data_IF_673398690726
#
_entry.id   IF_673398690726
#
_cell.length_a   1.000
_cell.length_b   1.000
_cell.length_c   1.000
_cell.angle_alpha   90.00
_cell.angle_beta   90.00
_cell.angle_gamma   90.00
#
_symmetry.space_group_name_H-M   'P 1'
#
loop_
_entity.id
_entity.type
_entity.pdbx_description
1 polymer ?
#
# COMPACT_ATOMS: atom_id res chain seq x y z
N UNK A 1 -8.95 -14.83 -2.07
CA UNK A 1 -7.66 -15.03 -1.18
C UNK A 1 -7.14 -16.27 -1.56
N UNK A 2 -5.59 -15.55 -1.57
CA UNK A 2 -4.49 -16.59 -1.93
C UNK A 2 -3.36 -16.08 -1.35
N UNK A 3 -2.70 -17.43 -1.19
CA UNK A 3 -1.03 -16.72 0.13
C UNK A 3 -0.10 -17.52 -1.33
N UNK A 4 0.90 -17.09 -1.50
CA UNK A 4 2.14 -18.11 -2.12
C UNK A 4 3.63 -18.10 -1.46
N UNK A 5 4.42 -18.39 -1.88
CA UNK A 5 5.54 -18.56 -0.95
C UNK A 5 6.20 -16.90 -1.41
N UNK A 6 7.43 -17.16 -0.38
CA UNK A 6 8.45 -15.41 -0.92
C UNK A 6 8.86 -15.44 -2.60
N UNK A 7 8.69 -14.81 -3.01
CA UNK A 7 9.62 -14.32 -4.31
C UNK A 7 10.51 -13.46 -4.07
N UNK A 8 11.53 -13.14 -5.21
CA UNK A 8 11.77 -11.96 -5.74
C UNK A 8 11.39 -11.50 -7.54
N UNK A 9 10.72 -9.97 -7.36
CA UNK A 9 9.93 -9.54 -8.60
C UNK A 9 11.07 -8.89 -9.24
N UNK A 10 11.22 -8.76 -10.51
CA UNK A 10 11.55 -7.88 -11.85
C UNK A 10 10.73 -7.32 -11.93
N UNK A 11 10.50 -6.35 -12.11
CA UNK A 11 9.49 -5.26 -13.82
C UNK A 11 9.77 -4.90 -14.40
N UNK A 12 9.95 -4.35 -15.77
CA UNK A 12 10.18 -3.08 -16.58
C UNK A 12 9.15 -3.14 -17.63
N UNK A 13 8.84 -1.89 -17.29
CA UNK A 13 7.18 -1.75 -18.12
C UNK A 13 7.35 -0.16 -18.69
N UNK A 14 7.08 -0.44 -20.08
CA UNK A 14 6.95 1.10 -20.78
C UNK A 14 5.80 1.11 -21.08
N UNK A 15 5.46 2.47 -21.09
CA UNK A 15 3.78 3.04 -20.98
C UNK A 15 4.02 4.10 -21.60
N UNK A 16 2.94 4.82 -21.92
CA UNK A 16 2.70 6.41 -22.59
C UNK A 16 3.29 7.56 -21.36
N UNK A 17 3.81 8.50 -22.05
CA UNK A 17 4.31 8.92 -20.51
C UNK A 17 2.96 9.77 -19.74
N UNK A 18 2.05 9.97 -20.28
CA UNK A 18 0.84 10.10 -19.57
C UNK A 18 0.82 9.79 -18.74
N UNK A 19 0.69 7.87 -18.40
CA UNK A 19 0.41 7.34 -17.43
C UNK A 19 1.48 7.44 -16.01
N UNK A 20 0.98 7.77 -14.51
CA UNK A 20 1.87 7.25 -13.70
C UNK A 20 1.66 6.19 -13.54
N UNK A 21 2.43 5.33 -12.83
CA UNK A 21 2.75 3.82 -12.61
C UNK A 21 2.64 3.59 -11.18
N UNK A 22 2.11 3.46 -10.21
CA UNK A 22 1.79 2.62 -8.86
C UNK A 22 2.33 1.15 -8.58
N UNK A 23 3.36 0.76 -8.29
CA UNK A 23 3.99 -0.71 -8.14
C UNK A 23 4.36 -1.00 -6.56
N UNK A 24 4.18 -2.29 -6.56
CA UNK A 24 4.99 -3.03 -5.82
C UNK A 24 6.13 -3.04 -5.84
N UNK A 25 7.17 -2.69 -5.01
CA UNK A 25 8.71 -2.96 -5.14
C UNK A 25 9.16 -1.05 -5.04
N UNK A 26 10.55 -0.96 -5.25
CA UNK A 26 11.27 0.27 -5.28
C UNK A 26 11.53 0.45 -6.98
N UNK A 27 11.06 1.80 -7.20
CA UNK A 27 11.30 2.01 -9.00
C UNK A 27 12.75 2.13 -8.39
N UNK A 28 13.59 1.55 -9.35
CA UNK A 28 14.78 1.51 -9.11
C UNK A 28 15.38 2.52 -10.65
N UNK A 29 14.94 2.56 -12.11
CA UNK A 29 15.36 3.55 -13.00
C UNK A 29 13.74 3.69 -13.34
N UNK A 30 14.04 5.35 -14.01
CA UNK A 30 12.94 5.32 -15.06
C UNK A 30 13.43 6.34 -15.85
N UNK A 31 13.41 6.21 -17.22
CA UNK A 31 13.68 6.67 -18.50
C UNK A 31 12.24 7.40 -20.09
N UNK A 32 13.16 8.29 -19.69
CA UNK A 32 11.81 8.75 -20.89
C UNK A 32 12.51 8.69 -22.00
N UNK A 33 11.51 8.14 -22.90
CA UNK A 33 11.96 7.80 -24.70
C UNK A 33 10.55 8.03 -25.75
N UNK A 34 11.05 9.49 -25.63
CA UNK A 34 9.90 10.12 -26.55
C UNK A 34 8.49 10.32 -25.97
N UNK A 35 7.77 9.52 -26.28
CA UNK A 35 6.24 9.84 -25.90
C UNK A 35 5.97 8.65 -24.90
N UNK A 36 6.70 8.10 -24.79
CA UNK A 36 6.78 6.72 -23.51
C UNK A 36 7.98 6.96 -22.44
N UNK A 37 7.50 6.12 -21.45
CA UNK A 37 8.10 6.57 -20.13
C UNK A 37 8.34 4.73 -20.00
N UNK A 38 10.20 4.28 -19.36
CA UNK A 38 9.87 2.89 -19.10
C UNK A 38 10.72 2.97 -17.87
N UNK A 39 9.75 2.40 -16.56
CA UNK A 39 10.12 1.60 -15.33
C UNK A 39 10.60 0.71 -15.46
N UNK A 40 11.12 0.71 -14.19
CA UNK A 40 11.88 -0.47 -13.61
C UNK A 40 11.83 -1.10 -12.31
N UNK A 41 11.22 -1.73 -11.82
CA UNK A 41 10.67 -2.36 -10.36
C UNK A 41 11.50 -3.09 -10.09
N UNK A 42 12.23 -3.13 -8.62
CA UNK A 42 12.38 -4.41 -7.89
C UNK A 42 11.72 -4.58 -6.26
N UNK A 43 11.16 -5.76 -6.12
CA UNK A 43 10.56 -6.31 -4.67
C UNK A 43 11.32 -7.52 -4.42
N UNK A 44 11.96 -7.48 -3.33
CA UNK A 44 12.56 -8.54 -3.01
C UNK A 44 11.96 -9.53 -1.31
N UNK A 45 12.15 -10.52 -1.59
CA UNK A 45 11.08 -10.96 -0.77
C UNK A 45 9.57 -11.11 -0.57
N UNK A 46 8.84 -10.87 -1.52
CA UNK A 46 7.48 -10.42 -2.08
C UNK A 46 6.75 -11.81 -1.84
N UNK A 47 5.24 -11.29 -1.38
CA UNK A 47 4.82 -12.78 -1.67
C UNK A 47 4.03 -12.70 -2.90
N UNK A 48 3.81 -11.42 -3.30
CA UNK A 48 3.04 -11.37 -4.09
C UNK A 48 3.40 -9.85 -5.52
N UNK A 49 2.92 -9.36 -6.14
CA UNK A 49 3.44 -8.50 -6.86
C UNK A 49 2.33 -8.10 -7.53
N UNK A 50 1.80 -6.65 -7.33
CA UNK A 50 0.42 -5.62 -8.19
C UNK A 50 0.81 -4.30 -8.33
N UNK A 51 0.47 -3.97 -9.47
CA UNK A 51 0.50 -2.57 -10.17
C UNK A 51 -0.99 -1.93 -10.33
N UNK A 52 -0.83 -0.64 -10.55
CA UNK A 52 -1.99 0.12 -11.16
C UNK A 52 -1.49 1.30 -12.21
N UNK A 53 -2.14 1.63 -13.11
CA UNK A 53 -1.55 2.62 -14.37
C UNK A 53 -2.93 3.39 -14.20
N UNK A 54 -2.64 5.43 -14.20
CA UNK A 54 -4.01 6.07 -14.37
C UNK A 54 -3.26 7.69 -15.05
N UNK A 55 -3.66 7.58 -15.81
CA UNK A 55 -2.85 9.30 -16.32
C UNK A 55 -3.88 10.33 -15.56
N UNK A 56 -4.71 9.82 -14.32
CA UNK A 56 -5.28 10.85 -14.04
C UNK A 56 -4.56 11.13 -12.17
N UNK A 57 -3.71 9.98 -12.03
CA UNK A 57 -3.10 9.99 -10.39
C UNK A 57 -2.42 11.32 -10.35
N UNK A 58 -3.17 12.28 -9.10
CA UNK A 58 -2.04 12.52 -7.84
C UNK A 58 -1.37 11.87 -7.41
N UNK A 59 -0.04 12.29 -6.72
CA UNK A 59 0.78 11.57 -6.18
C UNK A 59 1.34 12.28 -4.99
N UNK A 60 0.79 11.69 -3.86
CA UNK A 60 1.12 12.84 -2.79
C UNK A 60 2.67 11.42 -1.92
N UNK A 61 3.06 11.79 -1.28
CA UNK A 61 4.15 11.40 -0.39
C UNK A 61 4.98 11.56 0.40
N UNK A 62 4.99 11.02 1.80
CA UNK A 62 5.60 11.60 2.87
C UNK A 62 6.61 10.18 3.43
N UNK A 63 7.70 10.37 4.16
CA UNK A 63 8.79 9.55 4.44
C UNK A 63 8.73 9.19 6.45
N UNK A 64 8.55 7.60 6.29
CA UNK A 64 9.12 7.55 7.45
C UNK A 64 9.91 6.76 7.81
N UNK A 65 11.38 6.98 8.76
CA UNK A 65 11.92 6.59 8.39
C UNK A 65 12.94 6.31 7.30
N UNK A 66 13.42 4.63 6.69
CA UNK A 66 13.90 4.53 5.62
C UNK A 66 12.84 4.14 4.66
N UNK A 67 11.36 4.22 4.73
CA UNK A 67 10.28 3.81 4.08
C UNK A 67 10.08 5.14 3.25
N UNK A 68 9.40 5.38 2.42
CA UNK A 68 9.06 5.96 1.26
C UNK A 68 7.25 5.55 0.96
N UNK A 69 6.46 6.34 1.68
CA UNK A 69 4.95 6.51 1.62
C UNK A 69 4.33 6.95 0.50
N UNK A 70 3.64 6.10 -0.49
CA UNK A 70 3.13 6.95 -1.93
C UNK A 70 1.30 6.68 -1.49
N UNK A 71 0.49 7.89 -1.61
CA UNK A 71 -0.77 7.78 -1.59
C UNK A 71 -0.82 8.42 -3.39
N UNK A 72 -1.83 7.41 -3.98
CA UNK A 72 -2.36 7.79 -5.20
C UNK A 72 -3.36 7.91 -5.19
N UNK A 73 -4.36 9.43 -6.16
CA UNK A 73 -5.96 9.17 -5.96
C UNK A 73 -6.25 9.90 -7.07
N UNK A 74 -7.36 10.63 -7.60
CA UNK A 74 -7.71 11.08 -8.41
C UNK A 74 -7.76 12.21 -7.93
N UNK A 75 -7.04 13.12 -7.15
CA UNK A 75 -7.44 14.19 -6.81
C UNK A 75 -7.09 14.38 -5.75
N UNK A 76 -5.90 15.58 -5.59
CA UNK A 76 -5.34 16.11 -4.21
C UNK A 76 -5.94 17.27 -3.01
N UNK A 77 -6.83 16.49 -2.38
CA UNK A 77 -7.52 17.39 -1.16
C UNK A 77 -6.98 17.57 0.01
N UNK A 78 -7.81 18.66 0.72
CA UNK A 78 -7.70 17.68 2.62
C UNK A 78 -7.81 16.78 3.09
N UNK A 79 -8.52 15.65 2.08
CA UNK A 79 -8.42 14.78 2.88
C UNK A 79 -7.54 13.45 2.43
N UNK A 80 -7.46 13.58 1.36
CA UNK A 80 -5.89 13.31 0.90
C UNK A 80 -4.82 13.48 1.94
N UNK A 81 -4.62 14.53 2.42
CA UNK A 81 -3.39 15.16 3.35
C UNK A 81 -3.93 14.27 4.58
N UNK A 82 -4.79 14.49 4.88
CA UNK A 82 -5.53 14.01 6.03
C UNK A 82 -5.33 12.14 5.93
N UNK A 83 -5.64 11.38 5.04
CA UNK A 83 -5.62 10.02 4.76
C UNK A 83 -3.84 9.78 4.97
N UNK A 84 -2.97 10.41 4.26
CA UNK A 84 -1.65 10.00 4.30
C UNK A 84 -1.26 10.56 5.55
N UNK A 85 -1.42 11.63 6.50
CA UNK A 85 -0.57 11.60 7.65
C UNK A 85 -1.10 10.23 8.32
N UNK A 86 -2.26 9.75 8.58
CA UNK A 86 -2.74 9.26 9.62
C UNK A 86 -2.10 7.55 8.99
N UNK A 87 -2.32 7.28 7.93
CA UNK A 87 -1.49 5.98 7.04
C UNK A 87 0.28 6.42 8.16
N UNK A 88 0.71 7.64 7.45
CA UNK A 88 2.10 7.52 8.06
C UNK A 88 2.19 7.18 9.75
N UNK A 89 1.45 7.83 10.63
CA UNK A 89 1.04 7.56 12.03
C UNK A 89 0.95 5.85 12.44
N UNK A 90 -0.04 5.63 11.85
CA UNK A 90 -0.37 4.40 11.88
C UNK A 90 0.88 3.18 11.51
N UNK A 91 1.41 3.37 10.53
CA UNK A 91 2.74 2.62 9.59
C UNK A 91 3.75 2.60 10.86
N UNK A 92 3.88 3.67 11.28
CA UNK A 92 4.87 4.12 12.52
C UNK A 92 5.04 3.94 14.03
N UNK A 93 3.37 3.57 14.40
CA UNK A 93 2.61 2.67 15.50
C UNK A 93 3.10 1.02 15.16
N UNK A 94 2.95 0.60 14.00
CA UNK A 94 2.85 -0.73 13.86
C UNK A 94 4.23 -1.06 13.38
N UNK A 95 5.23 -0.68 13.35
CA UNK A 95 6.70 -0.29 12.82
C UNK A 95 7.44 -0.60 14.43
N UNK A 96 6.74 0.32 15.43
CA UNK A 96 7.39 0.54 16.77
C UNK A 96 6.74 -0.76 17.50
N UNK A 97 5.31 -1.11 17.21
CA UNK A 97 5.01 -2.55 17.78
C UNK A 97 5.14 -3.57 17.56
N UNK A 98 5.21 -4.16 16.19
CA UNK A 98 5.39 -5.72 15.20
C UNK A 98 6.78 -5.51 14.85
N UNK A 99 7.62 -4.43 14.58
CA UNK A 99 9.27 -4.75 13.88
C UNK A 99 9.15 -4.30 12.83
N UNK A 100 10.01 -3.84 12.61
CA UNK A 100 10.64 -2.91 10.88
C UNK A 100 9.92 -3.91 9.83
N UNK A 101 9.28 -2.46 9.13
CA UNK A 101 8.95 -2.73 8.06
C UNK A 101 10.25 -3.32 6.68
N UNK A 102 9.48 -4.42 6.13
CA UNK A 102 11.28 -4.87 5.18
C UNK A 102 11.26 -4.02 3.50
N UNK A 103 10.60 -3.37 3.52
CA UNK A 103 10.68 -2.87 1.79
C UNK A 103 11.15 -1.37 2.37
N UNK A 104 11.13 -0.22 1.41
CA UNK A 104 11.97 0.81 0.76
C UNK A 104 10.91 1.39 0.85
N UNK A 105 9.52 0.96 -0.14
CA UNK A 105 8.26 1.98 -0.17
C UNK A 105 7.41 1.01 0.05
N UNK A 106 6.44 1.82 0.13
CA UNK A 106 4.89 1.52 0.57
C UNK A 106 3.81 2.54 -0.15
N UNK A 107 3.11 1.86 -0.78
CA UNK A 107 2.06 2.68 -2.10
C UNK A 107 0.30 2.48 -1.79
N UNK A 108 -0.38 3.57 -1.55
CA UNK A 108 -1.55 3.31 -1.26
C UNK A 108 -2.00 3.79 -2.40
N UNK A 109 -3.11 3.18 -3.29
CA UNK A 109 -3.58 3.46 -4.09
C UNK A 109 -5.26 3.36 -4.61
N UNK A 110 -5.69 4.91 -4.77
CA UNK A 110 -7.40 4.61 -5.05
C UNK A 110 -7.90 4.29 -6.28
N UNK A 111 -8.35 3.34 -6.29
CA UNK A 111 -8.89 2.78 -7.63
C UNK A 111 -10.68 2.15 -7.33
N UNK A 112 -10.94 1.69 -9.32
CA UNK A 112 -12.16 0.92 -8.59
C UNK A 112 -12.31 -0.04 -8.42
N UNK A 113 -12.18 -0.34 -7.47
CA UNK A 113 -12.59 -1.74 -6.51
C UNK A 113 -13.69 -1.79 -5.70
N UNK A 114 -14.69 -2.93 -5.92
CA UNK A 114 -15.73 -3.58 -5.22
C UNK A 114 -15.81 -4.00 -3.76
N UNK A 115 -14.55 -4.29 -3.21
CA UNK A 115 -14.11 -4.49 -2.03
C UNK A 115 -13.94 -3.34 -1.51
N UNK A 116 -13.38 -3.17 0.18
CA UNK A 116 -13.03 -1.71 0.49
C UNK A 116 -11.81 -1.41 0.26
N UNK A 117 -10.77 -2.76 0.13
CA UNK A 117 -9.39 -2.43 0.23
C UNK A 117 -8.84 -3.87 -0.27
N UNK A 118 -7.28 -4.03 -1.00
CA UNK A 118 -6.92 -5.12 -0.71
C UNK A 118 -5.47 -4.78 -0.66
N UNK A 119 -4.99 -5.98 0.11
CA UNK A 119 -3.42 -6.29 0.38
C UNK A 119 -2.41 -6.68 -0.44
N UNK A 120 -1.21 -6.13 -0.87
CA UNK A 120 0.01 -6.91 -1.73
C UNK A 120 0.93 -6.17 -1.16
N UNK A 121 2.05 -7.19 -1.24
CA UNK A 121 3.16 -6.53 -0.98
C UNK A 121 3.89 -5.78 -1.46
N UNK A 122 4.10 -4.53 -0.75
CA UNK A 122 4.29 -3.12 -0.68
C UNK A 122 3.41 -2.14 -1.32
N UNK A 123 2.52 -2.40 -1.26
CA UNK A 123 1.04 -1.82 -2.32
C UNK A 123 -0.28 -2.69 -1.32
N UNK A 124 -1.28 -1.18 -1.46
CA UNK A 124 -2.73 -2.01 -1.35
C UNK A 124 -3.59 -1.32 -2.05
N UNK A 125 -5.08 -1.61 -2.64
CA UNK A 125 -5.73 -0.76 -3.26
C UNK A 125 -6.53 -0.61 -1.79
N UNK A 126 -7.29 0.86 -2.31
CA UNK A 126 -8.55 1.13 -1.63
C UNK A 126 -9.64 1.45 -2.36
N UNK A 127 -10.77 1.34 -2.22
CA UNK A 127 -11.98 1.97 -3.27
C UNK A 127 -12.14 3.49 -2.61
N UNK A 128 -12.25 3.64 -4.49
CA UNK A 128 -12.00 4.79 -4.60
C UNK A 128 -13.60 5.38 -4.38
N UNK A 129 -14.36 4.98 -4.38
CA UNK A 129 -15.82 5.24 -4.45
C UNK A 129 -16.33 5.17 -2.54
N UNK A 130 -15.18 5.44 -1.90
CA UNK A 130 -16.04 5.27 -0.11
C UNK A 130 -16.14 6.58 0.32
N UNK A 131 -16.86 6.59 1.52
CA UNK A 131 -16.86 7.90 2.25
C UNK A 131 -15.54 8.08 3.09
N UNK A 132 -15.53 8.98 2.87
CA UNK A 132 -13.72 9.50 3.73
C UNK A 132 -13.17 8.71 4.77
N UNK A 133 -14.43 8.46 6.16
CA UNK A 133 -13.84 8.11 7.04
C UNK A 133 -13.66 6.34 6.45
N UNK A 134 -14.37 6.02 5.83
CA UNK A 134 -14.14 4.62 5.36
C UNK A 134 -13.03 4.66 4.74
N UNK A 135 -12.77 5.22 3.62
CA UNK A 135 -11.71 4.90 2.88
C UNK A 135 -10.59 5.12 3.64
N UNK A 136 -10.62 5.92 4.77
CA UNK A 136 -9.59 6.15 5.63
C UNK A 136 -9.18 5.06 6.60
N UNK A 137 -10.03 4.61 7.14
CA UNK A 137 -10.53 3.39 7.91
C UNK A 137 -9.88 1.94 6.77
N UNK A 138 -10.21 1.60 5.77
CA UNK A 138 -9.91 0.92 4.82
C UNK A 138 -7.98 0.85 4.68
N UNK A 139 -7.60 2.22 4.26
CA UNK A 139 -6.33 2.32 4.13
C UNK A 139 -5.54 2.31 5.30
N UNK A 140 -6.16 2.37 6.18
CA UNK A 140 -5.56 1.87 7.66
C UNK A 140 -5.07 0.33 7.60
N UNK A 141 -6.65 -0.13 7.62
CA UNK A 141 -6.82 -1.95 7.67
C UNK A 141 -5.34 -2.53 6.46
N UNK A 142 -5.57 -2.10 5.52
CA UNK A 142 -4.71 -2.64 4.51
C UNK A 142 -3.37 -2.20 4.91
N UNK A 143 -2.91 -0.99 5.52
CA UNK A 143 -1.66 -0.78 6.25
C UNK A 143 -1.47 -2.07 7.01
N UNK A 144 -2.08 -2.45 8.23
CA UNK A 144 -2.12 -3.26 8.88
C UNK A 144 -1.23 -4.64 8.40
N UNK A 145 -1.99 -5.20 7.14
CA UNK A 145 -1.48 -6.38 6.42
C UNK A 145 -0.29 -6.36 5.55
N UNK A 146 0.81 -5.38 5.74
CA UNK A 146 1.88 -5.00 5.66
C UNK A 146 2.88 -6.14 6.51
N UNK A 147 2.27 -6.27 7.64
CA UNK A 147 2.63 -6.83 9.02
C UNK A 147 2.10 -8.53 8.46
N UNK A 148 0.78 -8.58 8.75
CA UNK A 148 -0.02 -9.20 8.78
C UNK A 148 -0.57 -10.40 7.30
N UNK A 149 0.11 -10.79 6.91
CA UNK A 149 -0.19 -11.60 5.51
C UNK A 149 0.44 -11.67 4.98
N UNK A 150 1.37 -10.39 4.77
CA UNK A 150 2.60 -10.08 3.79
C UNK A 150 4.06 -10.65 4.75
N UNK A 151 4.44 -9.59 5.96
CA UNK A 151 5.31 -9.89 6.18
C UNK A 151 5.39 -11.47 7.04
N UNK A 152 4.23 -11.42 7.73
CA UNK A 152 3.98 -12.86 8.58
C UNK A 152 3.11 -13.40 7.70
N UNK A 153 3.49 -14.45 6.74
CA UNK A 153 2.46 -14.93 6.21
C UNK A 153 1.90 -16.07 6.16
N UNK A 154 0.11 -16.33 6.41
CA UNK A 154 -0.35 -17.20 6.95
C UNK A 154 -1.35 -17.95 5.73
N UNK A 155 -2.15 -19.39 5.98
CA UNK A 155 -2.67 -19.99 5.04
C UNK A 155 -4.34 -18.77 5.01
N UNK A 156 -4.32 -17.93 4.25
CA UNK A 156 -5.46 -16.82 3.94
C UNK A 156 -6.53 -18.05 3.98
N UNK A 157 -6.83 -18.87 3.01
CA UNK A 157 -7.86 -19.62 2.68
C UNK A 157 -8.69 -20.33 4.24
N UNK A 158 -7.49 -21.26 4.93
CA UNK A 158 -7.48 -21.89 5.73
C UNK A 158 -8.29 -21.10 7.49
N UNK A 159 -6.94 -19.98 7.66
CA UNK A 159 -6.77 -19.48 8.34
C UNK A 159 -6.91 -18.19 8.49
N UNK A 160 -8.12 -17.58 7.62
CA UNK A 160 -7.97 -16.48 7.40
C UNK A 160 -8.30 -15.08 8.35
N UNK A 161 -8.14 -15.88 9.78
CA UNK A 161 -8.14 -14.98 10.84
C UNK A 161 -6.85 -14.15 11.62
N UNK A 162 -5.82 -15.18 10.61
CA UNK A 162 -4.38 -14.57 11.18
C UNK A 162 -4.10 -13.38 10.15
N UNK A 163 -4.87 -13.01 8.86
CA UNK A 163 -4.55 -11.76 8.89
C UNK A 163 -5.05 -10.64 9.20
N UNK A 164 -6.88 -11.10 8.46
CA UNK A 164 -7.94 -10.26 8.52
C UNK A 164 -8.13 -9.56 9.88
N UNK A 165 -7.81 -10.46 11.24
CA UNK A 165 -8.52 -10.53 12.65
C UNK A 165 -7.14 -9.97 13.05
N UNK A 166 -6.29 -9.62 12.82
CA UNK A 166 -5.03 -9.50 13.40
C UNK A 166 -4.93 -7.93 12.89
N UNK A 167 -5.07 -7.54 11.29
CA UNK A 167 -4.65 -6.25 11.12
C UNK A 167 -6.32 -5.42 11.72
N UNK A 168 -7.30 -5.69 11.48
CA UNK A 168 -8.65 -5.70 12.30
C UNK A 168 -8.01 -5.07 13.87
N UNK A 169 -7.71 -5.95 14.51
CA UNK A 169 -6.79 -5.33 15.90
C UNK A 169 -6.07 -4.76 16.12
N UNK A 170 -4.83 -4.78 15.29
CA UNK A 170 -3.51 -3.95 15.21
C UNK A 170 -4.29 -2.21 14.94
N UNK A 171 -5.63 -2.26 13.75
CA UNK A 171 -5.99 -0.73 13.44
C UNK A 171 -6.89 -0.49 14.94
N UNK A 172 -7.41 -1.30 15.56
CA UNK A 172 -8.43 -1.28 16.84
C UNK A 172 -7.44 -0.57 17.95
N UNK A 173 -6.14 -1.34 18.15
CA UNK A 173 -4.91 -1.13 19.13
C UNK A 173 -4.32 0.45 18.71
N UNK A 174 -4.12 0.77 17.44
CA UNK A 174 -3.94 2.35 17.25
C UNK A 174 -4.80 3.36 17.45
N UNK A 175 -5.89 3.13 16.89
CA UNK A 175 -6.86 4.14 17.37
C UNK A 175 -7.13 4.11 18.93
N UNK A 176 -7.33 3.07 19.83
CA UNK A 176 -7.09 3.40 21.14
C UNK A 176 -5.86 4.31 21.21
N UNK A 177 -5.06 3.85 21.37
CA UNK A 177 -3.07 4.41 21.78
C UNK A 177 -3.49 5.74 21.61
N UNK A 178 -3.91 6.34 20.20
CA UNK A 178 -4.33 7.71 19.57
C UNK A 178 -5.33 8.67 20.47
N UNK A 179 -6.10 7.80 21.32
CA UNK A 179 -7.39 8.80 21.32
C UNK A 179 -8.65 8.82 21.05
N UNK A 180 -8.36 7.52 19.73
CA UNK A 180 -9.08 8.20 18.69
C UNK A 180 -10.44 7.23 18.57
N UNK A 181 -10.37 6.32 19.14
CA UNK A 181 -11.93 5.09 19.66
C UNK A 181 -12.56 5.65 19.96
#
# INVERSE_FOLDING_TARGET
>A
PYYSDVADYSLSIGVPSRFTVACSGSPEKTVIDGERTKYSYTLKNGRDFAMVLSDKFCVSAVKSGKTDIFYYSAEKDENTEKILAEIKSCFEYFGSSFGEYPYKTFSVVETEFILGGMEYSGLCYVAENQAPEEKLYAALHETAHQWWGITVGNDQINEAFLDEGLAEFSVYLYLDSSGKN
#
